data_IF_623089211611
#
_entry.id   IF_623089211611
#
_cell.length_a   1.000
_cell.length_b   1.000
_cell.length_c   1.000
_cell.angle_alpha   90.00
_cell.angle_beta   90.00
_cell.angle_gamma   90.00
#
_symmetry.space_group_name_H-M   'P 1'
#
loop_
_entity.id
_entity.type
_entity.pdbx_description
1 polymer ?
#
# COMPACT_ATOMS: atom_id res chain seq x y z
N UNK A 1 8.85 8.19 -6.25
CA UNK A 1 7.96 9.38 -6.92
C UNK A 1 7.36 10.11 -6.65
N UNK A 2 5.85 9.21 -6.59
CA UNK A 2 4.43 9.27 -5.90
C UNK A 2 4.64 10.53 -5.01
N UNK A 3 5.03 10.60 -3.78
CA UNK A 3 5.53 11.38 -2.32
C UNK A 3 5.89 12.59 -3.08
N UNK A 4 6.46 13.40 -4.15
CA UNK A 4 6.61 14.75 -4.78
C UNK A 4 5.38 14.93 -5.56
N UNK A 5 4.91 14.14 -5.84
CA UNK A 5 3.36 14.57 -6.95
C UNK A 5 1.97 14.87 -6.17
N UNK A 6 2.31 14.52 -4.75
CA UNK A 6 0.85 14.46 -4.14
C UNK A 6 1.12 14.77 -2.29
N UNK A 7 1.65 16.45 -2.38
CA UNK A 7 2.41 16.66 -1.07
C UNK A 7 1.09 16.84 -0.13
N UNK A 8 -0.07 17.07 -0.59
CA UNK A 8 -1.34 16.81 1.00
C UNK A 8 -2.15 15.65 0.78
N UNK A 9 -0.85 14.80 0.43
CA UNK A 9 -1.34 13.09 0.80
C UNK A 9 0.55 13.02 2.28
N UNK A 10 0.89 13.87 2.61
CA UNK A 10 1.89 14.16 3.13
C UNK A 10 2.10 12.72 4.39
N UNK A 11 0.89 12.90 4.87
CA UNK A 11 0.14 11.94 6.43
C UNK A 11 0.59 10.34 5.84
N UNK A 12 -0.26 10.34 4.73
CA UNK A 12 -0.16 8.81 4.20
C UNK A 12 1.10 8.45 3.90
N UNK A 13 2.23 9.09 3.01
CA UNK A 13 3.68 9.01 2.85
C UNK A 13 4.34 8.89 4.26
N UNK A 14 4.42 9.51 5.16
CA UNK A 14 4.92 9.69 6.36
C UNK A 14 4.46 8.23 7.11
N UNK A 15 2.93 7.55 6.80
CA UNK A 15 2.88 6.40 7.28
C UNK A 15 3.47 5.03 6.55
N UNK A 16 3.32 5.22 4.89
CA UNK A 16 4.29 4.16 4.70
C UNK A 16 5.46 4.49 5.10
N UNK A 17 6.57 5.81 5.16
CA UNK A 17 7.37 5.51 5.67
C UNK A 17 8.20 4.61 6.90
N UNK A 18 7.18 4.81 7.33
CA UNK A 18 6.65 4.13 9.24
C UNK A 18 6.63 2.95 9.04
N UNK A 19 6.02 2.40 8.06
CA UNK A 19 5.76 0.75 7.44
C UNK A 19 7.38 -0.22 7.14
N UNK A 20 8.02 1.02 6.44
CA UNK A 20 9.24 -0.09 6.04
C UNK A 20 10.73 0.32 6.96
N UNK A 21 10.29 0.90 8.56
CA UNK A 21 10.85 1.09 9.63
C UNK A 21 11.36 -0.71 10.20
N UNK A 22 12.70 -0.76 10.36
CA UNK A 22 12.75 -2.15 11.27
C UNK A 22 12.26 -2.68 12.37
N UNK A 23 11.52 -4.10 12.48
CA UNK A 23 11.21 -4.09 13.76
C UNK A 23 12.28 -4.32 14.45
N UNK A 24 11.95 -3.57 15.94
CA UNK A 24 13.14 -3.66 17.47
C UNK A 24 12.25 -5.23 17.59
N UNK A 25 13.36 -6.08 17.74
CA UNK A 25 12.79 -7.59 18.29
C UNK A 25 12.66 -7.23 19.49
N UNK A 26 12.32 -6.08 20.24
CA UNK A 26 11.76 -6.00 21.49
C UNK A 26 10.44 -6.34 21.99
N UNK A 27 9.39 -6.42 19.98
CA UNK A 27 8.29 -6.06 20.25
C UNK A 27 7.20 -7.33 20.34
N UNK A 28 7.67 -8.52 20.27
CA UNK A 28 6.86 -9.66 20.51
C UNK A 28 7.27 -11.15 19.87
N UNK A 29 7.38 -12.00 20.85
CA UNK A 29 7.36 -13.04 20.60
C UNK A 29 6.22 -13.79 19.77
N UNK A 30 5.36 -13.28 19.63
CA UNK A 30 4.47 -13.47 18.61
C UNK A 30 4.34 -13.08 17.55
N UNK A 31 5.23 -12.71 16.99
CA UNK A 31 5.79 -12.37 15.96
C UNK A 31 6.32 -13.18 15.17
N UNK A 32 7.63 -13.42 15.90
CA UNK A 32 8.72 -14.42 15.85
C UNK A 32 8.07 -15.36 15.69
N UNK A 33 7.38 -15.97 16.55
CA UNK A 33 6.30 -17.22 16.02
C UNK A 33 5.93 -17.32 14.86
N UNK A 34 4.97 -16.24 14.37
CA UNK A 34 4.24 -16.08 13.23
C UNK A 34 4.74 -16.61 11.88
N UNK A 35 5.83 -15.69 12.18
CA UNK A 35 6.84 -15.35 10.78
C UNK A 35 7.59 -17.01 10.86
N UNK A 36 8.25 -17.17 12.07
CA UNK A 36 8.86 -18.49 12.44
C UNK A 36 8.23 -19.51 10.94
N UNK A 37 6.77 -20.00 11.45
CA UNK A 37 5.62 -20.49 10.88
C UNK A 37 5.69 -20.66 9.59
N UNK A 38 5.70 -18.86 8.94
CA UNK A 38 5.81 -18.89 7.71
C UNK A 38 6.88 -19.26 6.87
N UNK A 39 8.22 -19.04 7.58
CA UNK A 39 10.11 -19.36 7.03
C UNK A 39 9.40 -20.88 7.16
N UNK A 40 9.10 -21.60 7.84
CA UNK A 40 9.25 -23.44 7.46
C UNK A 40 8.67 -24.01 6.04
N UNK A 41 7.60 -23.00 5.97
CA UNK A 41 7.28 -23.46 4.57
C UNK A 41 7.86 -22.91 3.20
N UNK A 42 8.89 -22.37 3.57
CA UNK A 42 9.72 -22.00 2.51
C UNK A 42 11.10 -22.84 2.43
N UNK A 43 11.35 -22.89 1.25
CA UNK A 43 12.58 -23.50 0.68
C UNK A 43 14.12 -22.74 0.20
N UNK A 44 13.56 -21.25 0.05
CA UNK A 44 14.83 -20.21 -0.35
C UNK A 44 14.39 -18.95 0.08
N UNK A 45 15.13 -17.88 0.05
CA UNK A 45 14.63 -16.48 0.37
C UNK A 45 13.69 -16.44 2.07
N UNK A 46 14.70 -16.81 2.76
CA UNK A 46 13.46 -17.20 4.05
C UNK A 46 14.33 -15.74 4.81
N UNK A 47 15.30 -15.11 4.83
CA UNK A 47 15.50 -14.44 5.84
C UNK A 47 14.74 -12.36 5.54
N UNK A 48 14.79 -12.39 3.90
CA UNK A 48 13.83 -11.56 3.18
C UNK A 48 12.36 -11.96 3.21
N UNK A 49 11.80 -12.80 3.19
CA UNK A 49 10.21 -13.12 3.63
C UNK A 49 9.88 -12.59 5.38
N UNK A 50 11.16 -13.55 6.07
CA UNK A 50 11.03 -13.31 7.63
C UNK A 50 10.55 -11.75 7.45
N UNK A 51 11.89 -10.87 7.09
CA UNK A 51 11.68 -9.11 7.07
C UNK A 51 10.16 -9.08 6.97
N UNK A 52 9.85 -9.19 5.61
CA UNK A 52 8.78 -8.93 4.49
C UNK A 52 7.40 -9.40 5.96
N UNK A 53 7.30 -10.74 6.68
CA UNK A 53 6.28 -10.69 7.50
C UNK A 53 6.07 -9.49 8.87
N UNK A 54 7.44 -9.70 9.30
CA UNK A 54 7.78 -9.05 10.64
C UNK A 54 7.39 -7.39 9.96
N UNK A 55 6.95 -6.73 9.50
CA UNK A 55 6.93 -5.72 8.78
C UNK A 55 5.83 -5.73 8.49
N UNK A 56 4.71 -6.68 8.06
CA UNK A 56 3.28 -7.02 7.64
C UNK A 56 2.40 -7.15 9.03
N UNK A 57 3.14 -8.11 9.98
CA UNK A 57 2.42 -8.09 11.22
C UNK A 57 2.37 -7.17 11.58
N UNK A 58 3.65 -6.25 12.00
CA UNK A 58 3.80 -4.87 13.00
C UNK A 58 2.55 -4.27 12.13
N UNK A 59 2.58 -3.71 11.00
CA UNK A 59 1.92 -2.78 10.33
C UNK A 59 0.35 -2.83 10.69
N UNK A 60 -0.36 -4.51 10.55
CA UNK A 60 -1.43 -4.90 10.76
C UNK A 60 -1.50 -4.85 12.75
N UNK A 61 -1.03 -5.09 12.98
CA UNK A 61 -1.38 -4.97 14.26
C UNK A 61 -1.92 -4.08 15.15
N UNK A 62 -3.34 -4.53 15.44
CA UNK A 62 -4.43 -3.37 15.90
C UNK A 62 -3.57 -2.62 16.77
N UNK A 63 -2.69 -2.74 17.53
CA UNK A 63 -2.01 -2.42 18.79
C UNK A 63 -1.64 -0.89 18.47
N UNK A 64 -1.61 0.32 19.16
CA UNK A 64 -1.44 1.30 19.06
C UNK A 64 -1.08 2.02 20.90
N UNK A 65 0.34 2.29 20.95
CA UNK A 65 0.46 3.14 22.33
C UNK A 65 -0.29 4.23 22.26
N UNK A 66 0.00 4.41 23.73
CA UNK A 66 -1.12 5.77 24.79
C UNK A 66 -0.47 6.69 24.07
N UNK A 67 -1.09 7.84 23.40
CA UNK A 67 -0.22 8.98 22.53
C UNK A 67 0.62 8.83 21.35
N UNK A 68 -0.01 7.70 20.29
CA UNK A 68 0.14 7.45 19.24
C UNK A 68 -0.82 7.85 18.33
N UNK A 69 -0.97 8.61 17.13
CA UNK A 69 -1.80 8.47 16.14
C UNK A 69 -2.70 7.37 15.50
N UNK A 70 -3.44 6.72 16.58
CA UNK A 70 -3.66 5.41 16.41
C UNK A 70 -4.73 5.52 14.72
N UNK A 71 -4.23 4.86 13.90
CA UNK A 71 -4.94 4.38 12.26
C UNK A 71 -6.22 3.39 12.84
N UNK A 72 -6.92 3.94 12.52
CA UNK A 72 -8.58 2.33 12.27
C UNK A 72 -7.89 1.38 11.60
N UNK A 73 -7.93 -0.21 12.24
CA UNK A 73 -8.19 -0.87 11.52
C UNK A 73 -8.32 -1.41 10.36
N UNK A 74 -9.71 -0.77 9.38
CA UNK A 74 -9.96 -1.38 8.21
C UNK A 74 -8.95 -0.62 7.42
N UNK A 75 -8.47 0.60 7.74
CA UNK A 75 -7.59 1.58 6.89
C UNK A 75 -6.09 1.09 7.07
N UNK A 76 -5.57 0.21 7.77
CA UNK A 76 -4.36 -0.15 7.97
C UNK A 76 -4.12 -1.10 6.91
N UNK A 77 -5.41 -1.85 6.98
CA UNK A 77 -5.73 -3.36 5.93
C UNK A 77 -5.53 -2.91 4.22
N UNK A 78 -6.38 -2.03 4.09
CA UNK A 78 -5.82 -1.47 2.74
C UNK A 78 -4.47 -0.62 2.32
N UNK A 79 -4.11 -0.05 3.45
CA UNK A 79 -2.66 0.75 2.75
C UNK A 79 -1.62 -0.21 2.94
N UNK A 80 -1.66 -1.35 4.11
CA UNK A 80 -0.42 -2.26 3.65
C UNK A 80 -0.60 -3.05 2.71
N UNK A 81 -1.53 -3.58 2.68
CA UNK A 81 -1.89 -4.19 1.06
C UNK A 81 -1.03 -3.39 -0.46
N UNK A 82 -1.80 -2.02 -0.65
CA UNK A 82 -0.97 -1.55 -1.56
C UNK A 82 0.35 -0.95 -1.38
N UNK A 83 0.89 -0.70 0.29
CA UNK A 83 2.50 -0.89 0.24
C UNK A 83 2.73 -1.67 -0.04
N UNK A 84 2.49 -3.11 0.46
CA UNK A 84 3.21 -4.28 -0.19
C UNK A 84 3.68 -4.40 -1.60
N UNK A 85 2.48 -3.78 -2.35
CA UNK A 85 2.53 -4.26 -3.76
C UNK A 85 3.24 -3.10 -4.63
N UNK A 86 2.96 -1.71 -3.76
CA UNK A 86 4.11 -0.57 -4.12
C UNK A 86 6.12 -0.82 -4.06
N UNK A 87 6.01 -1.10 -2.84
CA UNK A 87 7.25 -1.35 -2.41
C UNK A 87 8.08 -2.24 -2.23
N UNK A 88 7.47 -3.82 -2.15
CA UNK A 88 8.25 -4.74 -2.09
C UNK A 88 8.73 -5.11 -3.52
N UNK A 89 9.48 -5.85 -3.67
CA UNK A 89 10.12 -6.62 -5.20
C UNK A 89 8.93 -7.80 -5.62
N UNK A 90 8.67 -7.46 -6.87
CA UNK A 90 7.56 -8.33 -7.99
C UNK A 90 8.28 -9.52 -7.30
N UNK A 91 9.26 -9.89 -7.26
CA UNK A 91 9.78 -11.36 -7.25
C UNK A 91 9.45 -12.09 -6.24
N UNK A 92 9.35 -11.68 -4.69
CA UNK A 92 8.42 -11.85 -3.75
C UNK A 92 7.15 -11.86 -4.06
N UNK A 93 6.41 -10.86 -4.42
CA UNK A 93 4.89 -10.92 -4.53
C UNK A 93 4.91 -12.24 -5.59
N UNK A 94 5.32 -12.71 -6.39
CA UNK A 94 5.44 -13.95 -7.47
C UNK A 94 5.09 -15.30 -6.00
N UNK A 95 5.49 -15.62 -5.07
CA UNK A 95 4.90 -16.45 -4.08
C UNK A 95 3.88 -15.76 -3.27
N UNK A 96 3.23 -15.80 -3.91
CA UNK A 96 1.59 -15.06 -3.49
C UNK A 96 0.80 -15.95 -2.24
N UNK A 97 1.28 -17.24 -2.30
CA UNK A 97 0.78 -17.87 -1.45
C UNK A 97 1.23 -17.92 -0.21
N UNK A 98 2.24 -17.51 0.04
CA UNK A 98 3.62 -16.70 1.36
C UNK A 98 3.18 -15.80 1.77
N UNK A 99 2.50 -14.80 0.68
CA UNK A 99 2.35 -12.88 1.51
C UNK A 99 0.80 -13.74 1.89
N UNK A 100 0.10 -14.54 1.12
CA UNK A 100 -1.59 -14.72 1.90
C UNK A 100 -1.06 -15.29 3.18
N UNK A 101 -0.36 -16.55 2.95
CA UNK A 101 -0.59 -17.10 4.47
C UNK A 101 -0.04 -16.09 5.67
N UNK A 102 1.07 -15.08 5.31
CA UNK A 102 1.34 -13.79 6.62
C UNK A 102 0.00 -13.45 6.79
N UNK A 103 -0.56 -12.89 5.83
CA UNK A 103 -2.18 -12.30 6.35
C UNK A 103 -2.85 -12.72 6.56
N UNK A 104 -3.45 -14.20 6.22
CA UNK A 104 -4.20 -14.77 7.10
C UNK A 104 -3.97 -14.98 8.51
N UNK A 105 -2.40 -15.73 8.87
CA UNK A 105 -2.21 -15.43 10.25
C UNK A 105 -1.89 -14.21 10.95
N UNK A 106 -2.54 -13.09 10.17
CA UNK A 106 -2.00 -11.80 10.73
C UNK A 106 -3.64 -12.10 12.27
N UNK A 107 -4.60 -12.64 11.42
CA UNK A 107 -5.90 -12.93 12.73
C UNK A 107 -5.42 -13.66 13.65
N UNK A 108 -4.56 -13.73 13.81
CA UNK A 108 -4.02 -14.41 15.53
C UNK A 108 -3.61 -13.67 16.41
N UNK A 109 -3.03 -12.54 15.69
CA UNK A 109 -2.28 -11.69 16.69
C UNK A 109 -2.68 -11.10 17.91
N UNK A 110 -3.89 -10.58 17.83
CA UNK A 110 -4.85 -10.30 18.75
C UNK A 110 -6.34 -11.04 18.34
N UNK A 111 -6.53 -11.83 18.96
CA UNK A 111 -8.07 -12.51 17.90
C UNK A 111 -9.17 -11.87 18.93
N UNK A 112 -9.02 -11.07 19.84
CA UNK A 112 -10.16 -10.42 20.79
C UNK A 112 -10.21 -9.00 20.26
N UNK A 113 -9.58 -8.54 19.43
CA UNK A 113 -9.66 -7.16 18.97
C UNK A 113 -10.43 -7.13 17.41
N UNK A 114 -9.42 -8.22 16.70
CA UNK A 114 -9.77 -8.38 15.14
C UNK A 114 -9.56 -10.14 14.76
N UNK A 115 -10.78 -10.48 14.42
CA UNK A 115 -10.64 -11.97 14.30
C UNK A 115 -11.04 -12.20 12.73
N UNK A 116 -11.03 -11.50 11.77
CA UNK A 116 -11.54 -11.51 10.30
C UNK A 116 -9.86 -11.73 10.36
N UNK A 117 -8.59 -10.88 10.70
CA UNK A 117 -7.74 -10.68 10.12
C UNK A 117 -7.85 -9.41 8.88
N UNK A 118 -6.67 -9.30 8.15
CA UNK A 118 -6.95 -8.60 6.83
C UNK A 118 -6.87 -9.04 5.34
N UNK A 119 -7.62 -9.49 4.29
CA UNK A 119 -7.52 -10.65 3.52
C UNK A 119 -6.09 -9.40 3.01
N UNK A 120 -5.04 -10.86 1.84
CA UNK A 120 -4.22 -10.16 1.01
C UNK A 120 -5.30 -10.06 -0.11
N UNK A 121 -4.99 -8.96 -0.87
CA UNK A 121 -5.53 -8.70 -2.42
C UNK A 121 -4.03 -8.33 -3.26
N UNK A 122 -4.25 -9.89 -4.40
CA UNK A 122 -3.49 -10.22 -5.19
C UNK A 122 -3.60 -9.42 -6.41
N UNK A 123 -3.24 -8.24 -6.53
CA UNK A 123 -3.64 -7.03 -7.87
C UNK A 123 -3.45 -7.15 -8.71
N UNK A 124 -2.50 -7.90 -9.13
CA UNK A 124 -2.13 -8.53 -10.54
C UNK A 124 -2.97 -9.68 -11.22
N UNK A 125 -3.82 -10.51 -10.46
CA UNK A 125 -4.43 -11.24 -10.54
C UNK A 125 -5.93 -11.02 -10.95
N UNK A 126 -6.21 -10.02 -9.75
CA UNK A 126 -7.74 -9.60 -9.69
C UNK A 126 -7.83 -8.89 -10.95
N UNK A 127 -7.07 -7.74 -11.33
CA UNK A 127 -7.03 -6.65 -11.74
C UNK A 127 -6.58 -6.70 -13.22
N UNK A 128 -7.23 -6.16 -14.49
CA UNK A 128 -5.92 -5.92 -15.31
C UNK A 128 -4.91 -4.53 -15.13
N UNK A 129 -5.43 -3.57 -14.37
CA UNK A 129 -4.52 -2.23 -14.45
C UNK A 129 -4.63 -1.93 -12.84
N UNK A 130 -3.86 -2.87 -12.20
CA UNK A 130 -3.66 -3.09 -10.30
C UNK A 130 -3.25 -1.38 -10.17
N UNK A 131 -2.09 -0.97 -11.19
CA UNK A 131 -1.87 0.32 -9.93
C UNK A 131 -3.19 1.33 -10.26
N UNK A 132 -3.91 1.22 -11.50
CA UNK A 132 -5.17 2.13 -10.98
C UNK A 132 -6.09 1.78 -9.95
N UNK A 133 -5.99 0.32 -9.91
CA UNK A 133 -6.83 0.10 -8.63
C UNK A 133 -6.32 0.68 -7.28
N UNK A 134 -4.97 0.93 -6.81
CA UNK A 134 -4.53 1.20 -5.98
C UNK A 134 -4.60 2.72 -5.89
N UNK A 135 -4.58 3.15 -6.98
CA UNK A 135 -4.69 4.87 -7.03
C UNK A 135 -5.71 5.02 -6.47
N UNK A 136 -7.16 4.78 -7.10
CA UNK A 136 -8.39 4.73 -6.54
C UNK A 136 -8.48 4.23 -5.05
N UNK A 137 -7.83 3.45 -4.78
CA UNK A 137 -8.06 2.90 -2.97
C UNK A 137 -7.61 4.18 -1.95
N UNK A 138 -6.59 4.27 -2.59
CA UNK A 138 -5.45 5.42 -2.02
C UNK A 138 -6.81 6.85 -2.04
N UNK A 139 -7.23 7.43 -3.10
CA UNK A 139 -8.36 8.17 -2.76
C UNK A 139 -9.42 8.05 -2.37
N UNK A 140 -10.20 7.23 -2.19
CA UNK A 140 -11.33 6.95 -1.43
C UNK A 140 -10.85 6.69 0.01
N UNK A 141 -9.65 6.48 0.85
CA UNK A 141 -9.22 6.34 1.87
C UNK A 141 -9.15 7.76 2.29
N UNK A 142 -8.26 8.46 1.46
CA UNK A 142 -8.11 9.56 1.68
C UNK A 142 -8.98 10.92 1.37
N UNK A 143 -10.38 10.59 1.00
CA UNK A 143 -11.23 11.27 0.35
C UNK A 143 -11.38 12.42 1.50
N UNK A 144 -11.41 12.24 2.83
CA UNK A 144 -11.44 13.54 3.96
C UNK A 144 -10.48 14.06 3.81
N UNK A 145 -9.12 14.03 3.84
CA UNK A 145 -8.03 14.95 3.53
C UNK A 145 -8.02 15.36 2.48
N UNK A 146 -8.33 15.19 1.32
CA UNK A 146 -8.48 15.54 0.00
C UNK A 146 -9.33 16.49 -0.31
N UNK A 147 -10.67 16.16 0.46
CA UNK A 147 -12.13 17.47 0.75
C UNK A 147 -11.33 18.48 1.69
N UNK A 148 -10.76 18.71 2.82
CA UNK A 148 -9.74 19.49 3.68
C UNK A 148 -9.02 20.57 2.97
N UNK A 149 -8.22 19.72 2.43
CA UNK A 149 -7.02 20.22 1.12
C UNK A 149 -7.38 21.13 0.50
N UNK A 150 -8.93 20.50 -0.42
CA UNK A 150 -10.08 21.21 -1.28
C UNK A 150 -10.22 22.12 -0.82
N UNK A 151 -10.77 22.86 0.23
CA UNK A 151 -11.23 24.15 1.17
C UNK A 151 -10.19 24.63 1.67
N UNK A 152 -9.25 24.10 1.66
CA UNK A 152 -8.01 25.06 2.57
C UNK A 152 -7.39 26.18 1.71
N UNK A 153 -7.17 27.22 2.28
CA UNK A 153 -6.45 28.74 1.64
C UNK A 153 -5.08 28.11 1.51
N UNK A 154 -4.96 27.31 1.28
CA UNK A 154 -3.40 26.68 1.01
C UNK A 154 -3.22 26.48 -0.11
N UNK A 155 -2.78 27.61 -0.94
CA UNK A 155 -3.33 27.18 -2.79
C UNK A 155 -1.98 26.29 -3.15
N UNK A 156 -1.07 26.22 -2.63
CA UNK A 156 0.08 25.24 -3.36
C UNK A 156 -0.90 23.93 -3.40
N UNK A 157 -0.77 23.34 -1.83
CA UNK A 157 -1.85 21.93 -2.10
C UNK A 157 -2.60 22.10 -2.36
N UNK A 158 -3.66 23.02 -2.86
CA UNK A 158 -4.93 23.42 -2.98
C UNK A 158 -4.89 22.58 -4.94
N UNK A 159 -3.38 23.47 -5.46
CA UNK A 159 -3.73 23.10 -6.61
C UNK A 159 -3.09 21.60 -7.16
N UNK A 160 -2.31 21.54 -6.12
CA UNK A 160 -1.65 20.18 -6.56
C UNK A 160 -2.83 18.69 -6.11
N UNK A 161 -3.74 19.31 -5.21
CA UNK A 161 -5.01 18.38 -5.38
C UNK A 161 -5.62 18.01 -6.29
N UNK A 162 -5.86 19.71 -6.66
CA UNK A 162 -6.92 19.61 -8.02
C UNK A 162 -6.22 18.72 -9.21
N UNK A 163 -4.87 19.25 -9.70
CA UNK A 163 -4.20 18.41 -10.57
C UNK A 163 -4.27 17.22 -10.73
N UNK A 164 -3.97 16.21 -9.28
CA UNK A 164 -4.68 14.75 -9.43
C UNK A 164 -5.88 14.53 -9.82
N UNK A 165 -6.68 15.60 -9.67
CA UNK A 165 -8.48 15.09 -10.56
C UNK A 165 -8.44 15.28 -11.72
N UNK A 166 -7.42 16.40 -12.38
CA UNK A 166 -7.25 16.33 -13.94
C UNK A 166 -6.68 15.05 -13.97
N UNK A 167 -5.80 14.85 -13.60
CA UNK A 167 -4.79 13.31 -14.10
C UNK A 167 -5.22 12.09 -14.20
N UNK A 168 -6.49 11.81 -13.22
CA UNK A 168 -7.30 10.53 -12.67
C UNK A 168 -8.36 10.87 -13.89
N UNK A 169 -8.49 11.50 -14.66
CA UNK A 169 -9.70 11.40 -15.66
C UNK A 169 -11.39 11.09 -15.28
N UNK A 170 -11.27 11.64 -13.82
CA UNK A 170 -12.11 12.07 -13.23
C UNK A 170 -12.67 13.55 -12.86
N UNK A 171 -12.93 13.80 -13.96
CA UNK A 171 -14.03 15.13 -15.13
C UNK A 171 -15.12 14.92 -14.84
N UNK A 172 -15.41 15.27 -13.74
CA UNK A 172 -17.01 14.99 -13.64
C UNK A 172 -18.04 15.18 -14.68
N UNK A 173 -18.71 14.28 -14.99
CA UNK A 173 -19.76 14.21 -16.03
C UNK A 173 -21.02 14.17 -14.65
N UNK A 174 -21.69 15.06 -15.14
CA UNK A 174 -22.48 15.47 -13.55
C UNK A 174 -23.76 14.14 -13.98
N UNK A 175 -23.62 12.69 -13.88
CA UNK A 175 -24.59 12.10 -13.97
C UNK A 175 -23.97 11.20 -12.63
N UNK A 176 -24.90 10.76 -11.81
CA UNK A 176 -24.16 9.31 -10.49
C UNK A 176 -23.87 8.28 -10.93
N UNK A 177 -22.94 8.52 -9.95
CA UNK A 177 -21.34 7.41 -10.52
C UNK A 177 -22.08 6.19 -10.26
N UNK A 178 -22.73 4.85 -11.44
CA UNK A 178 -22.73 3.67 -11.56
C UNK A 178 -21.60 3.17 -11.80
N UNK A 179 -21.80 1.82 -10.86
CA UNK A 179 -20.62 1.07 -11.42
C UNK A 179 -20.41 0.07 -12.41
N UNK A 180 -19.90 1.24 -13.72
CA UNK A 180 -19.87 0.25 -14.59
C UNK A 180 -19.06 1.43 -15.09
N UNK A 181 -17.69 1.51 -14.86
CA UNK A 181 -16.37 1.89 -15.91
C UNK A 181 -15.38 1.24 -16.11
N UNK A 182 -16.06 0.26 -17.36
CA UNK A 182 -14.78 -0.08 -18.22
C UNK A 182 -15.50 0.08 -19.67
N UNK A 183 -14.94 1.76 -20.06
CA UNK A 183 -15.12 1.98 -21.71
C UNK A 183 -13.63 2.55 -21.89
N UNK A 184 -12.65 1.91 -23.36
CA UNK A 184 -11.62 2.18 -23.01
C UNK A 184 -11.78 3.53 -23.87
N UNK A 185 -10.57 4.39 -23.52
CA UNK A 185 -10.41 5.43 -24.78
C UNK A 185 -9.39 6.49 -24.30
N UNK A 186 -9.59 6.64 -22.82
CA UNK A 186 -8.53 7.76 -22.57
C UNK A 186 -7.12 7.08 -22.15
N UNK A 187 -6.46 6.18 -22.32
CA UNK A 187 -5.59 5.91 -21.70
C UNK A 187 -3.99 6.08 -22.05
N UNK A 188 -4.35 6.36 -23.55
CA UNK A 188 -2.87 6.48 -23.98
C UNK A 188 -1.73 8.49 -23.66
N UNK A 189 -2.97 8.66 -23.05
CA UNK A 189 -2.25 10.22 -22.97
C UNK A 189 -1.79 10.44 -21.16
N UNK A 190 -2.10 9.07 -20.85
CA UNK A 190 -1.78 9.17 -18.96
C UNK A 190 -0.59 8.39 -18.53
N UNK A 191 0.09 7.89 -20.11
CA UNK A 191 1.47 7.11 -19.60
C UNK A 191 2.42 7.46 -19.78
N UNK A 192 2.35 8.57 -20.86
CA UNK A 192 3.48 9.50 -21.32
C UNK A 192 4.39 9.97 -20.03
N UNK A 193 3.31 10.90 -19.31
CA UNK A 193 3.40 11.59 -18.24
C UNK A 193 4.47 11.04 -17.06
N UNK A 194 4.06 9.46 -17.00
CA UNK A 194 4.09 8.60 -15.84
C UNK A 194 5.27 7.98 -16.24
N UNK A 195 5.42 7.32 -17.17
CA UNK A 195 6.74 6.53 -17.52
C UNK A 195 8.11 7.10 -17.58
N UNK A 196 8.22 8.58 -17.89
CA UNK A 196 9.64 9.75 -17.28
C UNK A 196 9.73 9.62 -16.40
N UNK A 197 8.88 9.21 -15.11
CA UNK A 197 9.27 9.48 -13.77
C UNK A 197 9.71 8.10 -13.37
N UNK A 198 10.94 7.40 -13.81
CA UNK A 198 11.64 6.35 -13.41
C UNK A 198 11.30 5.58 -11.84
N UNK A 199 10.91 4.58 -12.37
CA UNK A 199 11.02 3.22 -11.39
C UNK A 199 12.38 3.51 -11.29
N UNK A 200 13.03 3.55 -10.33
CA UNK A 200 14.26 3.05 -10.35
C UNK A 200 14.40 1.77 -9.61
N UNK A 201 14.51 0.78 -10.79
CA UNK A 201 15.23 -0.58 -10.18
C UNK A 201 16.14 -0.14 -9.47
N UNK A 202 16.99 -0.87 -8.59
CA UNK A 202 18.58 -1.04 -8.14
C UNK A 202 19.06 -1.61 -9.24
N UNK A 203 19.76 -0.80 -9.34
CA UNK A 203 21.24 -1.25 -10.71
C UNK A 203 21.58 -2.60 -10.07
N UNK A 204 21.61 -3.47 -10.31
CA UNK A 204 22.44 -4.74 -10.04
C UNK A 204 23.55 -4.76 -11.66
N UNK A 205 24.80 -4.05 -10.90
CA UNK A 205 25.98 -4.25 -12.48
C UNK A 205 26.11 -5.81 -12.68
N UNK A 206 25.96 -5.76 -13.44
CA UNK A 206 26.86 -6.84 -13.82
C UNK A 206 28.09 -6.97 -14.13
N UNK A 207 29.31 -7.45 -13.37
CA UNK A 207 30.58 -7.67 -13.80
C UNK A 207 30.49 -9.22 -14.72
N UNK A 208 30.66 -8.84 -16.07
CA UNK A 208 30.76 -10.08 -16.62
C UNK A 208 32.16 -10.92 -16.42
N UNK A 209 32.13 -12.07 -15.82
CA UNK A 209 33.72 -13.28 -16.13
C UNK A 209 33.46 -14.24 -17.07
#
# INVERSE_FOLDING_TARGET
>A
MIKITYPFLKELWDLYDGFDKSVKRDYDAVYEFICKLVKDDLEKDKEEYNDICMKVIRNLDPLCNEGEKCIPYSDRCSNVNSWIYNTIEKKYLKNEHIIKRIFELTGTIRPHINRYGCPYYSYDTEYKEPLNIIHLRIFDENMKIIERTLKSNDQTNNTFCQSMWINTGLRGSGGRINNSLYTNGADDLILDGLEHNNFNSYNIGYEAV
#
